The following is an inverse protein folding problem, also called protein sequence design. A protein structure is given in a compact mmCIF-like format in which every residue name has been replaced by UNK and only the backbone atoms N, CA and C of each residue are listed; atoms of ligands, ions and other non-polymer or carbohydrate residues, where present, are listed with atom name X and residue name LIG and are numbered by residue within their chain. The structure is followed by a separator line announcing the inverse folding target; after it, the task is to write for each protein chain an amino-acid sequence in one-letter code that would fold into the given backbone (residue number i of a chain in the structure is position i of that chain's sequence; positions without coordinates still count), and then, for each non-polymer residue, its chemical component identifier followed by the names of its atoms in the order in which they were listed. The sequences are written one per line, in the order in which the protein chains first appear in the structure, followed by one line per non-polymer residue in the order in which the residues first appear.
data_IF_585329191834
#
_entry.id   IF_585329191834
#
_cell.length_a   1.000
_cell.length_b   1.000
_cell.length_c   1.000
_cell.angle_alpha   90.00
_cell.angle_beta   90.00
_cell.angle_gamma   90.00
#
_symmetry.space_group_name_H-M   'P 1'
#
loop_
_entity.id
_entity.type
_entity.pdbx_description
1 polymer ?
#
# COMPACT_ATOMS: atom_id res chain seq x y z
N UNK A 1 7.10 -20.94 8.81
CA UNK A 1 6.39 -20.08 7.64
C UNK A 1 6.69 -18.62 7.83
N UNK A 2 7.44 -17.85 6.64
CA UNK A 2 7.35 -16.62 6.97
C UNK A 2 6.44 -15.92 6.20
N UNK A 3 5.40 -14.70 6.27
CA UNK A 3 4.94 -14.29 5.87
C UNK A 3 5.27 -12.57 4.92
N UNK A 4 4.95 -12.46 3.88
CA UNK A 4 5.65 -11.06 3.29
C UNK A 4 4.33 -10.48 2.69
N UNK A 5 4.33 -9.24 3.16
CA UNK A 5 3.53 -7.81 2.38
C UNK A 5 4.08 -7.20 1.80
N UNK A 6 3.62 -7.09 0.57
CA UNK A 6 4.13 -6.23 -0.36
C UNK A 6 3.42 -4.47 -0.41
N UNK A 7 3.32 -3.78 -0.21
CA UNK A 7 2.32 -2.94 -0.48
C UNK A 7 2.81 -1.88 -1.83
N UNK A 8 2.10 -1.84 -2.69
CA UNK A 8 2.34 -1.10 -3.86
C UNK A 8 1.50 0.16 -3.98
N UNK A 9 1.89 1.24 -4.30
CA UNK A 9 0.71 2.06 -4.73
C UNK A 9 0.82 2.83 -5.92
N UNK A 10 -0.98 2.39 -6.00
CA UNK A 10 -1.90 2.87 -8.18
C UNK A 10 -1.25 4.16 -8.54
N UNK A 11 -0.54 5.01 -7.29
CA UNK A 11 -0.01 6.63 -8.29
C UNK A 11 0.97 6.51 -7.26
N UNK A 12 1.90 7.08 -8.40
CA UNK A 12 3.30 6.82 -7.51
C UNK A 12 3.49 8.86 -7.59
N UNK A 13 2.43 9.13 -7.92
CA UNK A 13 2.92 11.13 -7.78
C UNK A 13 3.72 11.52 -6.79
N UNK A 14 3.54 11.07 -5.78
CA UNK A 14 4.55 11.32 -4.59
C UNK A 14 5.98 11.47 -4.13
N UNK A 15 6.15 10.47 -5.49
CA UNK A 15 7.87 9.93 -4.95
C UNK A 15 8.53 11.12 -6.48
N UNK A 16 9.57 11.96 -5.92
CA UNK A 16 10.38 12.41 -6.74
C UNK A 16 10.68 12.07 -7.52
N UNK A 17 10.87 13.18 -9.12
CA UNK A 17 10.92 12.19 -10.27
C UNK A 17 12.22 11.71 -10.63
N UNK A 18 13.31 12.00 -9.49
CA UNK A 18 15.07 11.64 -9.62
C UNK A 18 14.85 10.25 -7.97
N UNK A 19 13.71 10.44 -7.29
CA UNK A 19 13.66 8.71 -6.65
C UNK A 19 14.30 7.72 -7.21
N UNK A 20 15.02 7.19 -6.96
CA UNK A 20 16.01 5.78 -7.25
C UNK A 20 15.89 4.82 -6.58
N UNK A 21 15.17 4.91 -5.10
CA UNK A 21 14.86 4.06 -3.53
C UNK A 21 14.09 2.72 -4.26
N UNK A 22 13.52 2.03 -3.76
CA UNK A 22 11.91 0.88 -4.17
C UNK A 22 11.09 2.09 -3.73
N UNK A 23 9.97 1.83 -4.19
CA UNK A 23 8.29 2.36 -4.06
C UNK A 23 7.36 1.80 -3.75
N UNK A 24 7.54 0.58 -3.16
CA UNK A 24 6.99 -0.57 -2.46
C UNK A 24 7.34 -0.53 -1.22
N UNK A 25 6.40 -0.65 -0.26
CA UNK A 25 6.91 -1.60 1.12
C UNK A 25 6.88 -2.74 1.24
N UNK A 26 7.89 -3.62 2.10
CA UNK A 26 7.93 -4.71 2.45
C UNK A 26 7.92 -5.12 3.75
N UNK A 27 6.59 -5.77 4.07
CA UNK A 27 6.64 -5.88 5.42
C UNK A 27 6.59 -7.29 5.56
N UNK A 28 7.80 -7.52 6.74
CA UNK A 28 7.80 -9.64 6.80
C UNK A 28 7.02 -9.23 7.98
N UNK A 29 5.92 -10.71 8.29
CA UNK A 29 5.32 -11.32 9.69
C UNK A 29 4.72 -9.64 9.66
N UNK A 30 3.66 -9.36 9.17
CA UNK A 30 3.00 -8.18 9.61
C UNK A 30 1.72 -8.63 10.56
N UNK A 31 1.26 -8.02 11.62
CA UNK A 31 0.04 -8.35 12.63
C UNK A 31 -1.12 -8.73 11.89
N UNK A 32 -1.45 -7.95 10.62
CA UNK A 32 -2.41 -8.02 9.93
C UNK A 32 -2.08 -7.89 8.32
N UNK A 33 -3.06 -8.39 7.70
CA UNK A 33 -2.77 -8.43 5.93
C UNK A 33 -4.15 -8.33 5.75
N UNK A 34 -4.56 -7.22 5.15
CA UNK A 34 -5.33 -6.34 4.75
C UNK A 34 -6.17 -7.09 4.06
N UNK A 35 -7.63 -7.24 3.74
CA UNK A 35 -8.22 -8.11 2.07
C UNK A 35 -8.47 -6.60 1.40
N UNK A 36 -9.09 -6.89 0.63
CA UNK A 36 -9.75 -6.08 -0.36
C UNK A 36 -10.71 -4.93 0.31
N UNK A 37 -10.42 -4.05 -0.12
CA UNK A 37 -12.09 -3.19 0.23
C UNK A 37 -11.61 -2.59 1.60
N UNK A 38 -10.22 -3.03 2.81
CA UNK A 38 -10.49 -2.77 3.82
C UNK A 38 -9.27 -1.13 3.65
N UNK A 39 -9.82 -0.11 4.63
CA UNK A 39 -9.13 1.10 4.75
C UNK A 39 -7.97 1.28 5.38
N UNK A 40 -6.96 1.48 4.58
CA UNK A 40 -5.38 1.35 4.97
C UNK A 40 -4.62 2.89 5.63
N UNK A 41 -4.02 3.20 6.22
CA UNK A 41 -3.17 4.09 6.43
C UNK A 41 -1.98 3.22 6.64
N UNK A 42 -0.63 3.71 5.60
CA UNK A 42 0.26 3.40 5.88
C UNK A 42 1.31 4.68 6.65
N UNK A 43 2.06 4.53 8.41
CA UNK A 43 2.90 5.08 8.49
C UNK A 43 4.32 4.98 7.75
N UNK A 44 4.67 5.73 6.49
CA UNK A 44 5.67 5.96 5.97
C UNK A 44 7.27 6.07 6.60
N UNK A 45 7.00 6.61 7.78
CA UNK A 45 8.48 6.85 8.57
C UNK A 45 9.02 5.95 9.17
N UNK A 46 7.81 4.45 9.55
CA UNK A 46 8.36 3.25 10.05
C UNK A 46 8.97 2.45 8.73
N UNK A 47 9.24 2.62 7.51
CA UNK A 47 9.79 1.72 6.50
C UNK A 47 10.62 2.68 5.77
N UNK A 48 10.43 3.81 5.61
CA UNK A 48 11.35 4.55 4.66
C UNK A 48 12.63 5.64 5.53
N UNK A 49 13.84 6.15 5.24
CA UNK A 49 14.53 6.86 5.47
C UNK A 49 14.58 8.20 5.16
N UNK A 50 14.42 8.16 3.94
CA UNK A 50 14.09 9.34 2.74
C UNK A 50 13.50 10.65 3.62
N UNK A 51 13.80 11.58 3.77
CA UNK A 51 12.75 12.72 4.50
C UNK A 51 11.87 13.50 3.48
N UNK A 52 12.06 13.81 2.03
CA UNK A 52 11.80 14.01 1.37
C UNK A 52 10.40 12.96 0.60
N UNK A 53 10.51 11.71 0.51
CA UNK A 53 9.37 10.86 0.07
C UNK A 53 8.47 10.82 1.32
N UNK A 54 8.91 11.07 2.49
CA UNK A 54 7.86 10.73 3.85
C UNK A 54 7.42 12.25 3.15
N UNK A 55 8.13 13.33 3.54
CA UNK A 55 7.25 14.61 3.76
C UNK A 55 5.95 15.18 2.35
N UNK A 56 6.60 14.62 1.65
CA UNK A 56 6.16 14.12 -0.20
C UNK A 56 4.42 13.58 -0.03
N UNK A 57 4.75 12.13 0.60
CA UNK A 57 3.19 11.24 0.81
C UNK A 57 2.78 12.23 2.30
N UNK A 58 2.84 12.74 3.10
CA UNK A 58 2.22 12.94 4.08
C UNK A 58 1.58 14.31 3.71
N UNK A 59 2.11 15.11 2.76
CA UNK A 59 1.22 16.08 2.25
C UNK A 59 0.08 15.93 1.56
N UNK A 60 0.52 14.54 0.42
CA UNK A 60 -0.50 13.72 -0.76
C UNK A 60 -1.42 13.21 0.25
N UNK A 61 -1.08 12.42 1.11
CA UNK A 61 -2.40 11.73 2.19
C UNK A 61 -3.05 12.78 2.87
N UNK A 62 -2.68 13.68 3.36
CA UNK A 62 -3.55 14.72 3.98
C UNK A 62 -5.11 14.59 3.29
N UNK A 63 -5.62 13.89 4.33
CA UNK A 63 -7.10 14.68 3.76
C UNK A 63 -7.80 13.34 3.24
N UNK A 64 -6.99 12.19 2.34
CA UNK A 64 -6.66 11.05 1.91
C UNK A 64 -7.58 9.76 2.23
N UNK A 65 -8.37 9.02 1.85
CA UNK A 65 -8.64 7.82 2.78
C UNK A 65 -8.18 6.56 1.38
N UNK A 66 -7.01 5.56 1.86
CA UNK A 66 -6.53 4.66 1.35
C UNK A 66 -7.44 3.46 1.40
N UNK A 67 -7.89 2.85 -0.11
CA UNK A 67 -8.13 1.03 0.26
C UNK A 67 -7.36 0.19 -0.11
N UNK A 68 -7.02 -0.72 0.19
CA UNK A 68 -6.09 -2.27 -0.08
C UNK A 68 -7.37 -3.08 -0.79
N UNK A 69 -6.19 -2.85 -1.69
CA UNK A 69 -6.53 -4.47 -3.32
C UNK A 69 -5.52 -5.41 -3.31
N UNK A 70 -6.28 -6.59 -2.60
CA UNK A 70 -5.27 -7.75 -2.35
C UNK A 70 -4.88 -8.45 -3.91
N UNK A 71 -4.42 -8.13 -4.84
CA UNK A 71 -3.92 -8.38 -6.17
C UNK A 71 -3.43 -9.97 -6.13
N UNK A 72 -2.42 -10.30 -5.49
CA UNK A 72 -2.34 -11.78 -5.75
C UNK A 72 -1.33 -12.28 -4.05
N UNK A 73 -1.45 -13.70 -4.07
CA UNK A 73 -0.95 -14.48 -2.94
C UNK A 73 -0.39 -15.50 -3.43
N UNK A 74 0.80 -15.82 -3.23
CA UNK A 74 1.78 -17.04 -3.03
C UNK A 74 1.85 -17.56 -2.38
N UNK A 75 1.91 -18.45 -2.42
CA UNK A 75 1.26 -19.49 -1.17
C UNK A 75 2.92 -20.56 -1.87
N UNK A 76 4.10 -20.71 -0.99
CA UNK A 76 5.34 -21.98 -0.43
C UNK A 76 5.37 -22.57 0.19
N UNK A 77 6.12 -23.67 -0.08
CA UNK A 77 6.39 -24.38 0.96
C UNK A 77 6.40 -23.45 2.40
N UNK A 78 7.39 -22.65 2.76
CA UNK A 78 8.25 -22.00 3.74
C UNK A 78 7.17 -20.52 3.82
N UNK A 79 7.41 -20.05 2.69
CA UNK A 79 6.60 -18.66 2.74
C UNK A 79 5.25 -18.47 2.26
N UNK A 80 4.59 -17.45 2.53
CA UNK A 80 3.33 -16.83 1.54
C UNK A 80 4.08 -15.87 1.68
N UNK A 81 3.56 -14.94 0.09
CA UNK A 81 3.79 -13.32 -0.64
C UNK A 81 2.68 -12.69 -0.39
N UNK A 82 1.98 -11.84 -0.34
CA UNK A 82 0.86 -10.97 -0.66
C UNK A 82 1.25 -9.65 -1.32
N UNK A 83 0.53 -9.33 -2.31
CA UNK A 83 0.89 -8.12 -2.85
C UNK A 83 -0.62 -7.37 -2.38
N UNK A 84 -0.78 -6.04 -1.96
CA UNK A 84 -1.44 -5.06 -2.11
C UNK A 84 -1.33 -4.02 -2.92
N UNK A 85 -2.40 -3.73 -3.53
CA UNK A 85 -1.96 -2.57 -4.18
C UNK A 85 -3.27 -1.30 -2.77
N UNK A 86 -2.86 0.22 -3.47
CA UNK A 86 -3.31 0.80 -2.40
C UNK A 86 -3.84 2.22 -3.56
N UNK A 87 -5.16 2.45 -3.28
CA UNK A 87 -6.00 3.63 -3.82
C UNK A 87 -6.78 4.32 -3.38
N UNK A 88 -6.41 5.33 -3.96
CA UNK A 88 -7.27 6.78 -3.05
C UNK A 88 -9.24 6.11 -3.70
N UNK A 89 -9.58 6.70 -2.97
CA UNK A 89 -11.11 5.90 -2.50
C UNK A 89 -11.93 6.16 -3.86
N UNK A 90 -11.63 7.62 -4.03
CA UNK A 90 -11.85 8.21 -5.93
C UNK A 90 -11.55 7.04 -7.08
N UNK A 91 -10.55 6.64 -6.60
CA UNK A 91 -10.27 5.33 -7.99
C UNK A 91 -10.35 4.16 -7.17
N UNK A 92 -10.53 3.92 -6.28
CA UNK A 92 -10.74 2.50 -6.14
C UNK A 92 -12.38 2.26 -5.91
N UNK A 93 -13.19 3.27 -5.45
CA UNK A 93 -14.57 3.35 -6.26
C UNK A 93 -14.81 2.82 -7.54
N UNK A 94 -14.51 3.42 -8.51
CA UNK A 94 -14.61 3.27 -10.01
C UNK A 94 -14.00 1.73 -10.48
N UNK A 95 -12.97 1.48 -9.35
CA UNK A 95 -12.52 -0.08 -9.82
C UNK A 95 -13.90 -1.16 -9.03
N UNK A 96 -14.21 -0.58 -8.07
CA UNK A 96 -14.61 -1.88 -7.19
C UNK A 96 -15.94 -1.30 -6.38
N UNK A 97 -17.18 -0.63 -7.62
CA UNK A 97 -18.40 0.15 -7.16
C UNK A 97 -19.07 -0.89 -5.71
N UNK A 98 -18.91 -1.99 -6.25
CA UNK A 98 -19.85 -3.25 -5.15
C UNK A 98 -19.25 -2.60 -3.63
N UNK A 99 -18.12 -2.69 -3.60
CA UNK A 99 -17.30 -2.75 -2.10
C UNK A 99 -17.35 -1.85 -1.37
N UNK A 100 -17.64 -0.37 -1.83
CA UNK A 100 -18.12 1.28 -1.38
C UNK A 100 -19.36 1.08 -1.29
N UNK A 101 -19.68 1.05 -0.02
CA UNK A 101 -21.30 2.25 0.46
C UNK A 101 -21.20 3.28 0.43
N UNK A 102 -22.20 3.87 0.54
CA UNK A 102 -21.91 5.21 0.63
C UNK A 102 -21.85 6.00 2.23
#
# INVERSE_FOLDING_TARGET
MKLTVHYEYDDHRFFPKDHRGETFIKFENPPFVPATGDKVHIRLEEFLDDPQVIQAYNDYAEGKVFYAERVHTFIGREETEVIIVLHEETEFRKAFPALVQP
#
